data_IF_321870997191
#
_entry.id   IF_321870997191
#
_cell.length_a   1.000
_cell.length_b   1.000
_cell.length_c   1.000
_cell.angle_alpha   90.00
_cell.angle_beta   90.00
_cell.angle_gamma   90.00
#
_symmetry.space_group_name_H-M   'P 1'
#
loop_
_entity.id
_entity.type
_entity.pdbx_description
1 polymer ?
#
# COMPACT_ATOMS: atom_id res chain seq x y z
N UNK A 1 3.63 32.69 -19.71
CA UNK A 1 2.54 33.50 -18.95
C UNK A 1 2.40 33.44 -17.98
N UNK A 2 2.39 34.30 -16.83
CA UNK A 2 3.28 33.95 -16.01
C UNK A 2 2.97 33.78 -14.57
N UNK A 3 4.23 32.95 -13.80
CA UNK A 3 4.16 32.95 -12.23
C UNK A 3 3.98 34.40 -11.31
N UNK A 4 3.14 33.87 -10.40
CA UNK A 4 2.56 34.76 -9.20
C UNK A 4 3.22 34.15 -8.48
N UNK A 5 4.90 34.91 -7.68
CA UNK A 5 5.16 34.24 -6.50
C UNK A 5 4.29 35.43 -5.44
N UNK A 6 4.05 34.80 -4.55
CA UNK A 6 3.58 35.20 -3.23
C UNK A 6 4.33 35.17 -2.02
N UNK A 7 5.62 35.78 -1.50
CA UNK A 7 6.04 36.00 -0.60
C UNK A 7 5.62 36.52 0.54
N UNK A 8 5.31 36.24 1.66
CA UNK A 8 4.37 36.92 2.71
C UNK A 8 5.40 37.12 3.66
N UNK A 9 6.45 37.36 4.06
CA UNK A 9 6.82 37.83 5.29
C UNK A 9 5.99 38.62 6.52
N UNK A 10 6.03 37.97 7.42
CA UNK A 10 5.57 38.72 8.91
C UNK A 10 6.57 38.29 10.09
N UNK A 11 7.31 39.50 9.82
CA UNK A 11 8.05 39.25 11.74
C UNK A 11 7.14 39.97 12.34
N UNK A 12 6.46 39.29 13.54
CA UNK A 12 6.25 40.17 14.67
C UNK A 12 6.84 39.99 16.05
N UNK A 13 8.06 40.35 16.45
CA UNK A 13 8.75 40.73 17.59
C UNK A 13 7.54 41.58 18.86
N UNK A 14 7.14 40.46 19.73
CA UNK A 14 7.39 41.32 21.02
C UNK A 14 7.33 40.61 22.25
N UNK A 15 8.46 41.44 22.99
CA UNK A 15 8.44 41.17 24.44
C UNK A 15 7.75 41.49 25.18
N UNK A 16 8.00 40.69 26.65
CA UNK A 16 7.73 41.12 28.27
C UNK A 16 7.84 40.35 29.10
N UNK A 17 8.57 39.68 29.20
CA UNK A 17 8.88 40.12 31.06
C UNK A 17 8.14 39.44 32.15
N UNK A 18 8.88 38.78 33.19
CA UNK A 18 9.26 38.43 34.46
C UNK A 18 8.11 37.44 35.57
N UNK A 19 8.36 36.71 36.11
CA UNK A 19 8.29 36.54 37.71
C UNK A 19 8.01 35.17 37.65
N UNK A 20 8.19 34.04 37.58
CA UNK A 20 8.94 33.79 39.33
C UNK A 20 7.82 32.37 39.60
N UNK A 21 8.73 30.96 39.51
CA UNK A 21 8.53 30.17 40.77
C UNK A 21 9.49 28.65 40.27
N UNK A 22 10.33 28.49 40.64
CA UNK A 22 11.05 26.94 40.31
C UNK A 22 9.68 25.70 40.85
N UNK A 23 9.20 25.45 39.69
CA UNK A 23 8.69 23.74 39.66
C UNK A 23 9.26 23.03 39.12
N UNK A 24 10.07 22.26 39.88
CA UNK A 24 10.79 20.99 39.32
C UNK A 24 10.06 20.29 38.68
N UNK A 25 9.52 20.63 37.37
CA UNK A 25 8.56 19.38 36.78
C UNK A 25 9.97 18.95 35.90
N UNK A 26 10.19 17.24 36.14
CA UNK A 26 11.01 16.51 35.48
C UNK A 26 10.73 17.00 33.63
N UNK A 27 12.17 17.45 33.67
CA UNK A 27 12.35 17.10 31.80
C UNK A 27 12.03 15.72 31.62
N UNK A 28 10.70 15.30 30.60
CA UNK A 28 10.38 14.32 30.35
C UNK A 28 11.32 15.12 28.42
N UNK A 29 12.06 14.58 28.21
CA UNK A 29 12.65 14.78 26.57
C UNK A 29 11.46 14.68 25.53
N UNK A 30 11.00 15.81 24.96
CA UNK A 30 10.02 15.52 24.13
C UNK A 30 10.16 14.47 23.07
N UNK A 31 9.51 13.32 23.21
CA UNK A 31 9.44 11.94 21.99
C UNK A 31 9.66 12.59 21.05
N UNK A 32 10.89 12.59 20.22
CA UNK A 32 11.21 12.85 19.12
C UNK A 32 10.80 12.09 18.16
N UNK A 33 8.79 12.23 17.55
CA UNK A 33 8.50 11.65 16.88
C UNK A 33 9.13 11.28 15.60
N UNK A 34 10.42 10.78 15.54
CA UNK A 34 10.90 10.45 13.81
C UNK A 34 9.78 9.69 13.30
N UNK A 35 9.60 10.73 12.05
CA UNK A 35 8.55 10.47 11.09
C UNK A 35 9.31 8.51 11.20
N UNK A 36 7.89 7.66 11.35
CA UNK A 36 8.13 6.74 10.94
C UNK A 36 7.78 5.82 9.75
N UNK A 37 9.06 6.04 9.21
CA UNK A 37 9.66 5.19 7.86
C UNK A 37 8.23 3.86 7.68
N UNK A 38 7.23 4.00 7.09
CA UNK A 38 6.03 3.14 6.61
C UNK A 38 6.95 1.53 7.19
N UNK A 39 6.76 1.12 8.23
CA UNK A 39 7.46 -0.24 8.62
C UNK A 39 7.00 -0.99 7.78
N UNK A 40 8.51 -1.70 7.16
CA UNK A 40 8.04 -2.77 6.29
C UNK A 40 7.42 -3.65 6.52
N UNK A 41 6.40 -3.86 5.93
CA UNK A 41 5.44 -4.60 6.78
C UNK A 41 5.92 -6.01 6.18
N UNK A 42 5.93 -6.85 7.27
CA UNK A 42 6.57 -8.27 7.20
C UNK A 42 5.52 -8.94 7.08
N UNK A 43 4.84 -9.55 6.08
CA UNK A 43 3.94 -10.41 6.11
C UNK A 43 3.96 -11.68 6.42
N UNK A 44 3.20 -12.03 7.58
CA UNK A 44 2.92 -13.46 8.04
C UNK A 44 2.88 -14.81 7.36
N UNK A 45 2.95 -15.97 7.53
CA UNK A 45 2.89 -16.98 6.87
C UNK A 45 1.73 -16.69 5.68
N UNK A 46 0.58 -17.08 7.28
CA UNK A 46 -0.94 -16.67 6.41
C UNK A 46 -1.03 -15.97 5.78
N UNK A 47 -0.67 -14.54 5.86
CA UNK A 47 -0.91 -13.70 4.90
C UNK A 47 -0.47 -13.95 3.24
N UNK A 48 0.90 -14.23 3.40
CA UNK A 48 1.56 -15.16 2.35
C UNK A 48 0.56 -15.88 1.81
N UNK A 49 0.06 -16.86 2.35
CA UNK A 49 -0.66 -18.09 1.46
C UNK A 49 -1.73 -17.12 1.32
N UNK A 50 -2.50 -16.44 1.64
CA UNK A 50 -3.49 -15.63 1.27
C UNK A 50 -3.03 -14.71 0.28
N UNK A 51 -2.15 -14.53 -0.07
CA UNK A 51 -1.23 -13.77 -1.43
C UNK A 51 -1.19 -14.46 -2.32
N UNK A 52 -0.50 -15.33 -2.07
CA UNK A 52 -0.49 -16.69 -3.56
C UNK A 52 -1.86 -17.26 -3.69
N UNK A 53 -2.98 -17.60 -3.28
CA UNK A 53 -3.82 -17.91 -3.49
C UNK A 53 -4.71 -16.78 -4.36
N UNK A 54 -4.93 -15.25 -3.45
CA UNK A 54 -5.29 -14.22 -4.14
C UNK A 54 -4.24 -14.25 -5.70
N UNK A 55 -3.26 -14.11 -6.09
CA UNK A 55 -2.63 -13.63 -6.58
C UNK A 55 -2.48 -14.58 -8.25
N UNK A 56 -2.78 -15.83 -7.87
CA UNK A 56 -3.19 -17.06 -8.78
C UNK A 56 -4.74 -16.44 -9.51
N UNK A 57 -5.58 -16.57 -8.34
CA UNK A 57 -6.84 -15.88 -8.85
C UNK A 57 -6.84 -14.97 -9.41
N UNK A 58 -5.78 -13.49 -9.12
CA UNK A 58 -5.80 -12.54 -9.85
C UNK A 58 -5.74 -12.43 -11.78
N UNK A 59 -4.64 -13.39 -11.69
CA UNK A 59 -3.70 -14.02 -12.80
C UNK A 59 -4.09 -14.40 -13.43
N UNK A 60 -5.43 -14.91 -13.48
CA UNK A 60 -6.74 -15.48 -13.76
C UNK A 60 -7.70 -14.52 -14.74
N UNK A 61 -8.02 -13.55 -13.82
CA UNK A 61 -9.14 -12.80 -14.02
C UNK A 61 -8.19 -11.73 -15.52
N UNK A 62 -6.76 -11.37 -15.17
CA UNK A 62 -6.20 -10.74 -16.18
C UNK A 62 -5.94 -11.50 -17.55
N UNK A 63 -5.74 -12.81 -17.60
CA UNK A 63 -6.15 -14.00 -18.87
C UNK A 63 -6.97 -13.97 -19.38
N UNK A 64 -8.62 -13.89 -18.66
CA UNK A 64 -9.45 -13.55 -18.92
C UNK A 64 -10.01 -12.55 -19.40
N UNK A 65 -9.31 -11.44 -19.19
CA UNK A 65 -9.96 -10.33 -19.53
C UNK A 65 -9.60 -9.56 -20.65
N UNK A 66 -7.84 -10.04 -20.82
CA UNK A 66 -7.07 -9.63 -21.62
C UNK A 66 -7.67 -9.64 -23.28
N UNK A 67 -8.33 -10.60 -23.85
CA UNK A 67 -9.09 -10.68 -25.13
C UNK A 67 -10.41 -9.75 -25.33
N UNK A 68 -10.71 -9.72 -23.73
CA UNK A 68 -12.00 -8.55 -24.12
C UNK A 68 -11.50 -7.17 -24.06
N UNK A 69 -10.31 -6.79 -23.44
CA UNK A 69 -9.86 -5.39 -24.04
C UNK A 69 -9.50 -5.48 -25.28
N UNK A 70 -8.55 -6.74 -26.40
CA UNK A 70 -8.38 -6.50 -27.09
C UNK A 70 -9.67 -6.71 -28.80
N UNK A 71 -10.11 -7.15 -27.85
CA UNK A 71 -11.65 -7.20 -28.90
C UNK A 71 -12.54 -5.35 -28.52
N UNK A 72 -12.45 -4.83 -27.60
CA UNK A 72 -12.57 -3.39 -27.64
C UNK A 72 -12.81 -2.36 -28.46
N UNK A 73 -13.67 -2.52 -29.65
CA UNK A 73 -13.32 -1.22 -30.46
C UNK A 73 -13.42 0.38 -30.07
N UNK A 74 -13.64 0.85 -29.02
CA UNK A 74 -13.57 2.36 -28.46
C UNK A 74 -12.80 2.06 -27.13
N UNK A 75 -12.30 3.69 -26.66
CA UNK A 75 -12.01 3.51 -25.30
C UNK A 75 -12.99 2.83 -24.32
N UNK A 76 -14.07 3.79 -24.65
CA UNK A 76 -15.74 3.86 -23.38
C UNK A 76 -15.53 2.10 -23.57
N UNK A 77 -15.55 1.44 -24.18
CA UNK A 77 -16.03 -0.13 -24.22
C UNK A 77 -14.48 -0.80 -23.42
N UNK A 78 -13.63 -0.58 -23.63
CA UNK A 78 -11.83 -0.92 -22.90
C UNK A 78 -12.16 -0.58 -21.35
N UNK A 79 -12.45 0.86 -21.35
CA UNK A 79 -12.59 1.36 -19.72
C UNK A 79 -13.55 0.44 -18.72
N UNK A 80 -14.84 0.05 -19.55
CA UNK A 80 -15.88 -0.72 -18.83
C UNK A 80 -15.40 -2.29 -18.98
N UNK A 81 -14.67 -2.39 -19.74
CA UNK A 81 -13.74 -4.21 -19.81
C UNK A 81 -13.16 -4.31 -18.33
N UNK A 82 -11.92 -2.95 -17.83
CA UNK A 82 -11.34 -2.84 -17.00
C UNK A 82 -11.92 -2.48 -15.33
N UNK A 83 -12.64 -1.61 -15.53
CA UNK A 83 -13.75 -1.82 -14.37
C UNK A 83 -14.37 -3.21 -14.13
N UNK A 84 -14.76 -3.90 -15.22
CA UNK A 84 -15.16 -5.24 -14.98
C UNK A 84 -14.16 -6.35 -14.18
N UNK A 85 -13.24 -6.12 -14.45
CA UNK A 85 -11.92 -7.15 -14.27
C UNK A 85 -11.51 -6.51 -12.42
N UNK A 86 -11.31 -4.97 -12.79
CA UNK A 86 -10.89 -4.33 -11.41
C UNK A 86 -11.64 -4.47 -10.39
N UNK A 87 -12.97 -4.70 -10.53
CA UNK A 87 -14.21 -5.18 -9.65
C UNK A 87 -13.91 -6.47 -9.35
N UNK A 88 -13.60 -7.59 -10.50
CA UNK A 88 -14.10 -8.92 -10.14
C UNK A 88 -12.15 -9.34 -9.42
N UNK A 89 -11.35 -8.90 -9.56
CA UNK A 89 -10.20 -8.85 -8.65
C UNK A 89 -10.20 -8.40 -7.00
N UNK A 90 -11.05 -7.16 -7.47
CA UNK A 90 -11.59 -7.10 -5.59
C UNK A 90 -12.06 -7.77 -4.91
N UNK A 91 -12.89 -8.42 -5.69
CA UNK A 91 -13.77 -9.67 -5.24
C UNK A 91 -12.93 -11.05 -4.92
N UNK A 92 -11.94 -11.15 -5.56
CA UNK A 92 -11.14 -12.02 -5.45
C UNK A 92 -10.56 -12.25 -4.40
N UNK A 93 -9.83 -11.00 -4.20
CA UNK A 93 -8.50 -10.79 -3.11
C UNK A 93 -9.18 -10.46 -1.72
N UNK A 94 -10.73 -10.16 -1.63
CA UNK A 94 -11.37 -10.11 -0.43
C UNK A 94 -11.62 -11.54 0.13
N UNK A 95 -12.47 -12.14 -0.84
CA UNK A 95 -13.20 -13.79 -0.75
C UNK A 95 -11.56 -14.41 -0.39
N UNK A 96 -10.13 -13.79 -0.44
CA UNK A 96 -8.84 -14.98 0.51
C UNK A 96 -8.48 -14.25 1.80
N UNK A 97 -9.57 -13.27 1.87
CA UNK A 97 -9.51 -12.53 3.40
C UNK A 97 -8.05 -11.67 3.73
N UNK A 98 -7.85 -11.09 2.36
CA UNK A 98 -7.14 -9.95 2.87
C UNK A 98 -8.04 -8.76 2.06
N UNK A 99 -7.77 -7.11 2.01
CA UNK A 99 -7.72 -6.61 1.96
C UNK A 99 -6.80 -5.79 0.78
N UNK A 100 -7.31 -5.27 -0.40
CA UNK A 100 -6.16 -4.24 -1.44
C UNK A 100 -5.73 -3.85 -1.01
N UNK A 101 -5.54 -3.12 0.38
CA UNK A 101 -4.33 -2.47 0.83
C UNK A 101 -3.49 -3.08 1.05
N UNK A 102 -3.92 -4.64 1.97
CA UNK A 102 -2.62 -5.48 2.38
C UNK A 102 -2.45 -6.18 1.38
N UNK A 103 -3.17 -6.82 0.17
CA UNK A 103 -2.30 -7.41 -0.95
C UNK A 103 -1.52 -6.13 -1.93
N UNK A 104 -1.84 -5.09 -2.01
CA UNK A 104 -0.84 -4.53 -2.63
C UNK A 104 0.67 -4.20 -1.60
N UNK A 105 0.47 -3.90 -0.62
CA UNK A 105 1.62 -3.84 0.64
C UNK A 105 2.42 -5.15 0.63
N UNK A 106 1.79 -6.43 0.30
CA UNK A 106 2.86 -7.35 0.46
C UNK A 106 3.04 -7.52 -1.21
N UNK A 107 2.74 -7.36 -1.94
CA UNK A 107 3.24 -7.18 -3.26
C UNK A 107 4.24 -6.67 -3.36
N UNK A 108 4.55 -5.20 -3.08
CA UNK A 108 5.66 -4.43 -3.06
C UNK A 108 6.37 -5.11 -1.95
N UNK A 109 6.06 -5.56 -1.07
CA UNK A 109 7.25 -6.16 0.27
C UNK A 109 7.96 -7.56 -0.45
N UNK A 110 6.90 -8.16 -0.73
CA UNK A 110 7.52 -9.67 -1.59
C UNK A 110 8.65 -8.69 -3.04
N UNK A 111 8.27 -7.70 -3.73
CA UNK A 111 9.34 -7.21 -4.79
C UNK A 111 10.57 -6.56 -4.28
N UNK A 112 10.63 -6.36 -2.91
CA UNK A 112 11.25 -5.13 -2.67
C UNK A 112 12.67 -6.37 -1.52
N UNK A 113 11.88 -7.71 -1.11
CA UNK A 113 12.73 -8.69 -0.26
C UNK A 113 12.37 -10.10 -0.88
N UNK A 114 14.05 -10.29 -1.52
CA UNK A 114 14.23 -11.90 -2.21
C UNK A 114 13.93 -12.54 -1.37
N UNK A 115 14.17 -12.60 0.33
CA UNK A 115 13.55 -14.03 1.03
C UNK A 115 12.33 -13.82 1.07
N UNK A 116 11.11 -12.92 0.95
CA UNK A 116 9.83 -12.88 0.95
C UNK A 116 9.55 -13.26 -0.70
N UNK A 117 10.06 -13.32 -1.68
CA UNK A 117 9.64 -14.15 -2.58
C UNK A 117 10.04 -15.58 -3.18
N UNK A 118 10.83 -15.91 -2.44
CA UNK A 118 11.58 -17.73 -2.53
C UNK A 118 10.88 -18.21 -1.08
N UNK A 119 9.79 -17.88 -0.13
CA UNK A 119 8.92 -18.78 0.85
C UNK A 119 7.55 -18.59 -0.14
N UNK A 120 7.06 -17.45 -0.86
CA UNK A 120 6.13 -17.34 -1.46
C UNK A 120 6.30 -18.30 -2.68
N UNK A 121 7.38 -18.67 -3.34
CA UNK A 121 7.64 -19.63 -4.33
C UNK A 121 7.44 -21.36 -3.77
N UNK A 122 8.02 -21.49 -2.23
CA UNK A 122 7.27 -22.54 -2.07
C UNK A 122 6.31 -22.61 -1.47
N UNK A 123 5.65 -22.38 -1.03
CA UNK A 123 4.22 -21.97 -0.52
C UNK A 123 3.61 -22.37 -1.93
N UNK A 124 4.15 -21.39 -2.83
CA UNK A 124 2.68 -21.78 -4.07
C UNK A 124 3.21 -23.04 -4.93
N UNK A 125 4.21 -23.80 -4.45
CA UNK A 125 4.56 -24.88 -5.21
C UNK A 125 3.97 -26.27 -4.12
N UNK A 126 3.89 -25.59 -2.66
CA UNK A 126 3.55 -26.93 -1.67
C UNK A 126 1.94 -26.78 -2.21
N UNK A 127 0.98 -26.09 -2.57
CA UNK A 127 -0.43 -25.44 -2.88
C UNK A 127 -0.62 -26.58 -4.35
N UNK A 128 0.41 -26.72 -4.93
CA UNK A 128 0.41 -27.72 -6.54
C UNK A 128 0.53 -28.72 -5.83
N UNK A 129 1.24 -29.63 -4.53
CA UNK A 129 0.92 -30.87 -4.93
C UNK A 129 -0.11 -31.61 -3.95
N UNK A 130 -1.14 -30.88 -3.46
CA UNK A 130 -2.67 -31.25 -2.96
C UNK A 130 -3.86 -31.52 -4.26
N UNK A 131 -3.65 -32.18 -4.82
CA UNK A 131 -4.53 -32.70 -5.84
C UNK A 131 -4.94 -34.12 -5.73
#
# INVERSE_FOLDING_TARGET
MPYSKTTILSAITLTAALSGAPVLAQNAPPASQTPMAPAAVQPTDQQLQRFASASQKVSGVVDEYRPKVDAAKTDAEKQKVIQEADAKMVKLVQADGLSVQEFNGIGQAVQQNPQLKERLMKMGKAGATVQ
#
